data_IF_422923396956
#
_entry.id   IF_422923396956
#
_cell.length_a   1.000
_cell.length_b   1.000
_cell.length_c   1.000
_cell.angle_alpha   90.00
_cell.angle_beta   90.00
_cell.angle_gamma   90.00
#
_symmetry.space_group_name_H-M   'P 1'
#
loop_
_entity.id
_entity.type
_entity.pdbx_description
1 polymer ?
#
# COMPACT_ATOMS: atom_id res chain seq x y z
N UNK A 1 22.58 -32.89 32.54
CA UNK A 1 23.48 -33.81 31.40
C UNK A 1 24.47 -32.63 30.66
N UNK A 2 25.43 -31.93 29.95
CA UNK A 2 25.61 -31.15 29.03
C UNK A 2 25.15 -32.36 27.76
N UNK A 3 24.19 -32.61 26.45
CA UNK A 3 24.09 -32.60 25.57
C UNK A 3 25.03 -32.57 24.95
N UNK A 4 25.91 -33.22 23.99
CA UNK A 4 26.46 -33.03 22.84
C UNK A 4 26.28 -33.70 21.39
N UNK A 5 26.09 -32.43 20.48
CA UNK A 5 25.26 -32.81 19.00
C UNK A 5 26.28 -32.50 17.91
N UNK A 6 26.92 -33.46 17.22
CA UNK A 6 27.90 -33.66 15.93
C UNK A 6 29.91 -32.88 16.49
N UNK A 7 29.56 -33.40 18.26
CA UNK A 7 30.94 -32.81 18.46
C UNK A 7 31.17 -31.29 19.39
N UNK A 8 30.63 -30.76 19.20
CA UNK A 8 29.91 -29.72 19.93
C UNK A 8 29.17 -29.58 21.42
N UNK A 9 29.74 -29.37 22.35
CA UNK A 9 29.29 -29.70 23.54
C UNK A 9 27.92 -28.00 23.40
N UNK A 10 26.74 -28.96 23.72
CA UNK A 10 25.30 -28.00 24.18
C UNK A 10 25.93 -27.21 25.17
N UNK A 11 26.04 -26.31 25.29
CA UNK A 11 25.93 -25.24 26.80
C UNK A 11 24.59 -24.84 26.77
N UNK A 12 24.06 -25.59 27.78
CA UNK A 12 22.92 -25.59 28.45
C UNK A 12 22.31 -23.33 29.12
N UNK A 13 22.28 -22.51 27.77
CA UNK A 13 22.06 -21.68 28.05
C UNK A 13 21.63 -21.29 29.06
N UNK A 14 21.93 -20.51 30.28
CA UNK A 14 20.90 -20.19 31.28
C UNK A 14 19.72 -19.46 30.99
N UNK A 15 18.22 -19.91 31.26
CA UNK A 15 17.13 -18.91 30.84
C UNK A 15 17.35 -17.47 31.58
N UNK A 16 18.05 -16.86 31.92
CA UNK A 16 18.47 -15.69 32.24
C UNK A 16 19.08 -15.03 30.83
N UNK A 17 19.98 -15.69 30.35
CA UNK A 17 20.93 -15.28 29.02
C UNK A 17 20.12 -15.36 27.81
N UNK A 18 19.13 -16.33 27.83
CA UNK A 18 18.27 -16.34 26.41
C UNK A 18 16.59 -15.40 26.89
N UNK A 19 16.42 -14.75 28.36
CA UNK A 19 15.53 -13.90 28.45
C UNK A 19 16.12 -12.39 28.09
N UNK A 20 17.51 -12.55 28.34
CA UNK A 20 18.32 -10.79 27.87
C UNK A 20 18.31 -10.76 26.57
N UNK A 21 18.71 -11.84 26.01
CA UNK A 21 18.82 -11.82 24.44
C UNK A 21 17.51 -11.41 23.46
N UNK A 22 16.59 -12.31 24.26
CA UNK A 22 15.12 -12.24 23.99
C UNK A 22 15.13 -10.05 23.93
N UNK A 23 15.47 -9.87 25.21
CA UNK A 23 14.61 -8.27 25.38
C UNK A 23 15.66 -7.67 24.75
N UNK A 24 16.15 -7.93 24.47
CA UNK A 24 17.38 -7.06 23.64
C UNK A 24 16.94 -7.07 22.21
N UNK A 25 16.50 -8.09 21.24
CA UNK A 25 16.41 -8.41 20.31
C UNK A 25 14.75 -7.42 20.06
N UNK A 26 13.90 -7.59 21.03
CA UNK A 26 12.63 -7.24 21.18
C UNK A 26 12.94 -5.39 21.24
N UNK A 27 13.76 -5.25 22.02
CA UNK A 27 13.92 -3.59 22.51
C UNK A 27 14.77 -3.01 20.52
N UNK A 28 15.45 -3.81 20.41
CA UNK A 28 16.34 -2.94 18.56
C UNK A 28 15.01 -3.30 18.04
N UNK A 29 14.33 -4.48 17.32
CA UNK A 29 13.18 -4.64 16.70
C UNK A 29 12.07 -2.95 17.19
N UNK A 30 11.80 -2.74 18.05
CA UNK A 30 10.96 -2.11 18.61
C UNK A 30 11.44 -0.30 18.19
N UNK A 31 12.60 -0.06 18.45
CA UNK A 31 13.20 1.05 18.09
C UNK A 31 13.16 0.69 16.70
N UNK A 32 13.68 0.14 16.06
CA UNK A 32 14.05 -0.04 14.35
C UNK A 32 12.17 0.41 13.85
N UNK A 33 11.36 -0.16 14.49
CA UNK A 33 9.93 -0.09 13.75
C UNK A 33 9.56 1.29 14.13
N UNK A 34 10.04 1.75 15.18
CA UNK A 34 9.43 3.42 15.56
C UNK A 34 10.24 4.64 14.50
N UNK A 35 11.41 3.80 14.65
CA UNK A 35 12.40 4.53 13.67
C UNK A 35 11.32 4.82 12.17
N UNK A 36 11.42 3.69 11.73
CA UNK A 36 11.15 3.82 10.09
C UNK A 36 9.38 4.14 10.01
N UNK A 37 8.46 4.11 11.04
CA UNK A 37 7.26 4.27 10.96
C UNK A 37 6.64 4.87 11.67
N UNK A 38 7.56 5.58 12.68
CA UNK A 38 7.27 6.89 13.48
C UNK A 38 5.96 7.99 13.17
N UNK A 39 6.88 7.87 11.79
CA UNK A 39 6.39 9.04 10.89
C UNK A 39 4.99 9.06 10.70
N UNK A 40 4.66 7.95 10.40
CA UNK A 40 2.89 7.84 10.19
C UNK A 40 2.19 7.56 11.60
N UNK A 41 3.01 7.09 12.58
CA UNK A 41 2.61 7.27 13.80
C UNK A 41 2.04 8.83 14.55
N UNK A 42 2.65 9.77 14.12
CA UNK A 42 2.82 11.39 14.88
C UNK A 42 1.28 11.54 14.32
N UNK A 43 1.02 12.37 15.45
CA UNK A 43 -0.14 13.36 15.02
C UNK A 43 0.23 14.16 13.96
N UNK A 44 1.75 14.66 13.17
CA UNK A 44 1.75 15.46 12.03
C UNK A 44 2.26 13.97 10.82
N UNK A 45 1.40 13.25 10.80
CA UNK A 45 1.44 12.07 10.25
C UNK A 45 0.88 12.64 8.31
N UNK A 46 1.39 12.24 7.45
CA UNK A 46 1.10 12.76 5.79
C UNK A 46 -0.02 11.98 5.83
N UNK A 47 -0.45 11.13 6.46
CA UNK A 47 -1.84 9.95 6.83
C UNK A 47 -2.75 11.26 7.08
N UNK A 48 -2.45 11.24 8.44
CA UNK A 48 -3.16 12.20 8.97
C UNK A 48 -4.05 13.38 8.42
N UNK A 49 -2.86 13.88 7.84
CA UNK A 49 -3.33 14.99 6.70
C UNK A 49 -4.69 15.09 5.55
N UNK A 50 -4.78 13.72 5.69
CA UNK A 50 -5.82 13.52 4.38
C UNK A 50 -7.40 13.59 5.22
N UNK A 51 -7.06 13.72 6.77
CA UNK A 51 -8.50 13.97 7.13
C UNK A 51 -9.01 15.58 7.19
N UNK A 52 -7.99 16.27 6.44
CA UNK A 52 -9.08 17.29 6.22
C UNK A 52 -10.06 17.25 4.80
N UNK A 53 -9.64 16.16 3.93
CA UNK A 53 -10.66 15.87 3.47
C UNK A 53 -11.96 14.96 3.89
N UNK A 54 -11.75 14.80 5.26
CA UNK A 54 -12.92 13.94 6.35
C UNK A 54 -14.20 15.27 6.09
N UNK A 55 -15.31 14.86 5.59
CA UNK A 55 -16.53 16.24 6.11
C UNK A 55 -17.43 15.90 6.90
N UNK A 56 -16.81 14.38 7.73
CA UNK A 56 -17.37 14.24 9.45
C UNK A 56 -16.61 14.72 10.28
N UNK A 57 -15.39 15.56 10.36
CA UNK A 57 -14.30 15.76 11.07
C UNK A 57 -14.73 17.64 11.15
N UNK A 58 -15.34 18.08 10.05
CA UNK A 58 -15.32 19.37 10.09
C UNK A 58 -16.21 20.63 11.11
N UNK A 59 -15.82 21.47 11.27
CA UNK A 59 -16.51 22.26 12.31
C UNK A 59 -17.82 22.31 11.64
N UNK A 60 -18.81 22.15 12.56
CA UNK A 60 -20.47 22.60 12.23
C UNK A 60 -20.52 24.04 11.94
N UNK A 61 -20.95 24.11 11.15
CA UNK A 61 -21.43 25.43 10.10
C UNK A 61 -22.68 26.39 11.14
N UNK A 62 -22.65 27.07 11.84
CA UNK A 62 -23.34 28.40 12.02
C UNK A 62 -23.83 29.19 11.63
N UNK A 63 -24.63 30.19 12.24
CA UNK A 63 -24.77 31.50 11.89
C UNK A 63 -23.80 32.48 12.00
N UNK A 64 -22.96 32.32 13.42
CA UNK A 64 -21.48 33.15 13.74
C UNK A 64 -20.93 32.76 12.39
N UNK A 65 -19.97 34.29 12.36
CA UNK A 65 -18.85 34.68 11.47
C UNK A 65 -17.50 33.82 11.69
N UNK A 66 -17.27 33.41 13.44
CA UNK A 66 -16.16 32.60 13.83
C UNK A 66 -16.63 31.11 13.08
N UNK A 67 -17.74 30.75 13.35
CA UNK A 67 -17.81 29.05 12.57
C UNK A 67 -17.85 29.19 11.20
N UNK A 68 -18.40 30.20 10.66
CA UNK A 68 -17.87 30.60 9.07
C UNK A 68 -16.20 30.33 9.08
N UNK A 69 -15.79 31.13 9.66
CA UNK A 69 -14.28 31.53 9.43
C UNK A 69 -13.55 30.22 9.64
N UNK A 70 -14.06 29.28 11.04
CA UNK A 70 -13.34 27.98 10.86
C UNK A 70 -13.72 27.19 9.94
N UNK A 71 -14.62 27.15 9.55
CA UNK A 71 -15.05 26.27 8.67
C UNK A 71 -14.38 26.22 7.18
N UNK A 72 -13.64 27.35 6.88
CA UNK A 72 -13.31 28.10 5.79
C UNK A 72 -11.57 27.94 5.67
N UNK A 73 -11.29 28.00 6.89
CA UNK A 73 -10.03 27.47 7.02
C UNK A 73 -9.66 25.99 7.66
N UNK A 74 -10.36 25.48 8.25
CA UNK A 74 -9.71 23.91 8.64
C UNK A 74 -10.01 23.30 6.75
N UNK A 75 -8.36 22.60 7.49
CA UNK A 75 -7.61 21.63 6.49
C UNK A 75 -6.95 22.50 5.78
N UNK A 76 -7.08 23.37 5.50
CA UNK A 76 -6.38 24.17 4.09
C UNK A 76 -4.50 23.76 4.69
N UNK A 77 -3.93 23.92 5.98
CA UNK A 77 -2.70 23.80 5.39
C UNK A 77 -2.06 22.26 5.75
N UNK A 78 -3.40 21.19 6.31
CA UNK A 78 -3.16 20.26 5.76
C UNK A 78 -3.24 19.88 4.05
N UNK A 79 -3.87 20.41 3.49
CA UNK A 79 -4.01 20.72 1.87
C UNK A 79 -2.54 21.23 1.52
N UNK A 80 -2.03 21.98 1.83
CA UNK A 80 -0.67 22.97 1.40
C UNK A 80 0.25 21.94 1.81
N UNK A 81 0.07 21.08 2.79
CA UNK A 81 1.48 20.10 3.30
C UNK A 81 1.60 18.77 2.37
N UNK A 82 -0.18 18.67 1.84
CA UNK A 82 -0.16 17.05 0.97
C UNK A 82 0.69 17.82 -0.62
N UNK A 83 0.21 19.39 -0.48
CA UNK A 83 0.85 20.03 -1.82
C UNK A 83 2.63 19.62 -1.94
N UNK A 84 2.90 19.99 -0.91
CA UNK A 84 4.56 20.15 -0.55
C UNK A 84 4.68 18.45 -0.87
N UNK A 85 4.68 17.94 0.10
CA UNK A 85 4.72 16.28 0.11
C UNK A 85 4.53 15.36 -0.97
N UNK A 86 4.26 15.82 -1.87
CA UNK A 86 3.31 15.32 -2.95
C UNK A 86 3.63 16.00 -4.56
N UNK A 87 4.60 17.13 -4.33
CA UNK A 87 4.80 17.97 -5.12
C UNK A 87 5.48 17.39 -6.42
N UNK A 88 6.36 16.24 -6.49
CA UNK A 88 6.54 15.58 -8.01
C UNK A 88 5.39 14.98 -8.48
N UNK A 89 4.57 14.53 -8.03
CA UNK A 89 3.19 14.28 -8.55
C UNK A 89 2.30 15.64 -9.33
N UNK A 90 2.35 16.55 -8.34
CA UNK A 90 1.51 17.73 -9.02
C UNK A 90 2.31 18.80 -9.84
N UNK A 91 3.33 18.35 -10.28
CA UNK A 91 4.50 19.14 -11.32
C UNK A 91 4.55 18.11 -12.48
N UNK A 92 4.58 16.89 -12.59
CA UNK A 92 4.21 16.04 -13.57
C UNK A 92 2.90 16.20 -14.19
N UNK A 93 1.56 16.24 -13.46
CA UNK A 93 -0.23 16.29 -13.54
C UNK A 93 0.31 18.15 -14.18
N UNK A 94 0.96 18.83 -13.99
CA UNK A 94 1.03 20.32 -14.11
C UNK A 94 -0.11 21.03 -13.58
N UNK A 95 0.02 20.93 -12.33
CA UNK A 95 -0.99 21.42 -11.27
C UNK A 95 -0.22 22.12 -10.29
N UNK A 96 -0.75 23.33 -9.96
CA UNK A 96 -0.58 24.36 -9.07
C UNK A 96 -0.86 24.43 -7.39
N UNK A 97 -0.23 24.26 -6.05
CA UNK A 97 -1.23 24.48 -5.11
C UNK A 97 -2.41 25.17 -5.10
N UNK A 98 -1.86 26.63 -5.91
CA UNK A 98 -3.50 27.56 -5.47
C UNK A 98 -4.52 27.29 -6.45
N UNK A 99 -4.39 26.28 -7.57
CA UNK A 99 -5.58 25.48 -7.97
C UNK A 99 -6.01 24.53 -7.10
N UNK A 100 -5.58 23.56 -6.59
CA UNK A 100 -5.98 22.79 -5.41
C UNK A 100 -6.45 23.70 -4.42
N UNK A 101 -6.23 24.00 -3.82
CA UNK A 101 -6.72 24.97 -2.78
C UNK A 101 -7.77 25.65 -2.98
N UNK A 102 -8.06 26.10 -4.29
CA UNK A 102 -9.48 26.87 -5.14
C UNK A 102 -10.70 25.49 -5.07
N UNK A 103 -10.08 24.25 -5.80
CA UNK A 103 -10.74 23.31 -5.58
C UNK A 103 -11.22 22.34 -4.34
N UNK A 104 -10.40 22.92 -3.22
CA UNK A 104 -10.58 22.39 -2.14
C UNK A 104 -11.68 23.05 -1.26
N UNK A 105 -12.02 24.44 -1.33
CA UNK A 105 -13.00 25.31 -1.24
C UNK A 105 -14.67 25.03 -1.79
N UNK A 106 -14.63 24.38 -2.88
CA UNK A 106 -15.57 23.94 -3.86
C UNK A 106 -15.75 22.95 -3.18
N UNK A 107 -14.69 22.20 -3.01
CA UNK A 107 -15.27 20.43 -2.62
C UNK A 107 -16.14 20.59 -0.71
N UNK A 108 -15.76 21.47 -0.28
CA UNK A 108 -16.00 21.66 0.77
C UNK A 108 -17.36 22.31 1.00
N UNK A 109 -17.53 23.06 0.21
CA UNK A 109 -19.16 23.19 -0.14
C UNK A 109 -19.92 21.74 -0.94
N UNK A 110 -19.20 20.84 -1.38
CA UNK A 110 -20.52 20.31 -2.39
C UNK A 110 -20.06 18.54 -0.49
N UNK A 111 -19.01 18.05 -0.50
CA UNK A 111 -19.17 17.04 0.38
C UNK A 111 -19.66 17.43 1.66
N UNK A 112 -20.11 18.39 2.23
CA UNK A 112 -21.24 19.06 3.36
C UNK A 112 -22.13 18.02 3.25
N UNK A 113 -22.77 18.19 2.29
CA UNK A 113 -23.95 17.40 1.86
C UNK A 113 -24.20 16.17 1.82
N UNK A 114 -23.02 15.20 1.58
CA UNK A 114 -22.49 13.97 1.78
C UNK A 114 -22.66 13.35 2.89
N UNK A 115 -23.44 11.99 3.33
CA UNK A 115 -23.51 11.44 4.84
C UNK A 115 -22.84 10.11 3.79
N UNK A 116 -21.44 9.85 4.73
CA UNK A 116 -20.95 8.27 4.34
C UNK A 116 -19.41 8.56 5.05
N UNK A 117 -18.55 7.44 4.65
CA UNK A 117 -17.04 7.79 5.36
C UNK A 117 -16.72 8.09 4.22
N UNK A 118 -15.31 8.79 4.16
CA UNK A 118 -14.50 9.72 3.51
C UNK A 118 -14.30 8.84 1.93
N UNK A 119 -13.74 7.48 2.21
CA UNK A 119 -13.67 6.61 1.38
C UNK A 119 -14.98 6.53 0.11
N UNK A 120 -16.10 6.95 0.35
CA UNK A 120 -17.00 6.94 -0.45
C UNK A 120 -17.61 7.92 -1.18
N UNK A 121 -17.48 9.15 -0.47
CA UNK A 121 -16.95 10.51 -0.98
C UNK A 121 -16.07 11.00 -2.15
N UNK A 122 -14.87 10.27 -1.87
CA UNK A 122 -13.33 10.18 -2.65
C UNK A 122 -13.77 9.33 -3.96
N UNK A 123 -14.42 8.07 -4.06
CA UNK A 123 -14.78 7.14 -5.25
C UNK A 123 -15.59 7.48 -6.10
N UNK A 124 -16.48 8.99 -5.08
CA UNK A 124 -17.65 9.94 -6.04
C UNK A 124 -17.30 10.41 -6.98
N UNK A 125 -15.83 11.27 -6.12
CA UNK A 125 -15.00 12.12 -7.29
C UNK A 125 -14.58 11.17 -8.18
N UNK A 126 -14.32 10.35 -8.36
CA UNK A 126 -13.41 9.21 -9.15
C UNK A 126 -14.23 8.80 -9.86
N UNK A 127 -15.10 8.29 -9.69
CA UNK A 127 -16.13 7.29 -10.75
C UNK A 127 -17.20 8.13 -11.71
N UNK A 128 -17.81 9.92 -11.02
CA UNK A 128 -18.46 10.33 -11.64
C UNK A 128 -17.62 11.41 -12.99
N UNK A 129 -18.29 11.41 -13.82
CA UNK A 129 -17.12 11.91 -15.22
C UNK A 129 -17.18 13.97 -14.38
N UNK A 130 -18.21 14.31 -14.07
CA UNK A 130 -19.08 15.89 -13.78
C UNK A 130 -17.76 16.16 -12.53
N UNK A 131 -17.80 15.44 -11.63
CA UNK A 131 -16.52 15.19 -10.56
C UNK A 131 -15.59 15.39 -10.51
N UNK A 132 -15.08 14.38 -11.80
CA UNK A 132 -13.77 14.33 -12.24
C UNK A 132 -13.14 15.72 -12.75
N UNK A 133 -13.96 16.34 -13.78
CA UNK A 133 -13.43 17.58 -14.09
C UNK A 133 -13.69 18.45 -13.47
N UNK A 134 -14.58 18.82 -12.26
CA UNK A 134 -14.52 19.63 -11.28
C UNK A 134 -13.43 19.32 -10.33
N UNK A 135 -13.08 18.50 -9.91
CA UNK A 135 -11.76 18.29 -8.64
C UNK A 135 -10.77 17.42 -9.41
N UNK A 136 -10.40 17.76 -10.56
CA UNK A 136 -9.34 17.03 -11.16
C UNK A 136 -7.92 16.82 -10.57
N UNK A 137 -7.18 18.45 -9.77
CA UNK A 137 -6.72 18.39 -8.89
C UNK A 137 -6.78 18.30 -7.78
N UNK A 138 -7.71 17.90 -7.15
CA UNK A 138 -7.93 17.42 -5.68
C UNK A 138 -8.23 16.20 -5.85
N UNK A 139 -8.42 15.31 -6.67
CA UNK A 139 -8.63 13.51 -7.36
C UNK A 139 -7.23 13.05 -7.22
N UNK A 140 -6.43 13.81 -7.68
CA UNK A 140 -4.87 13.11 -7.73
C UNK A 140 -4.58 12.66 -5.86
N UNK A 141 -4.99 13.70 -4.83
CA UNK A 141 -5.06 13.26 -3.19
C UNK A 141 -6.42 11.86 -3.43
N UNK A 142 -7.22 11.84 -3.82
CA UNK A 142 -8.23 10.83 -3.73
C UNK A 142 -7.98 9.53 -4.12
N UNK A 143 -7.30 9.64 -5.40
CA UNK A 143 -6.42 8.26 -5.53
C UNK A 143 -5.56 8.23 -4.86
N UNK A 144 -4.45 8.59 -4.18
CA UNK A 144 -3.80 8.42 -3.48
C UNK A 144 -3.75 7.64 -2.02
N UNK A 145 -4.94 8.21 -1.70
CA UNK A 145 -5.50 8.45 -0.09
C UNK A 145 -5.89 6.48 -0.24
N UNK A 146 -6.71 6.51 -1.72
CA UNK A 146 -7.85 5.13 -2.23
C UNK A 146 -6.50 4.01 -2.18
N UNK A 147 -5.20 4.41 -2.92
CA UNK A 147 -4.35 3.20 -3.06
C UNK A 147 -3.07 3.15 -1.65
N UNK A 148 -3.52 3.72 -0.70
CA UNK A 148 -2.73 3.65 0.38
C UNK A 148 -3.10 2.16 1.23
N UNK A 149 -1.89 1.35 1.18
CA UNK A 149 -2.40 0.44 2.02
C UNK A 149 -2.35 -0.02 3.19
N UNK A 150 -3.79 0.25 3.64
CA UNK A 150 -4.01 0.41 5.19
C UNK A 150 -4.14 -1.44 6.03
N UNK A 151 -4.03 -2.10 5.44
CA UNK A 151 -4.19 -3.31 5.48
C UNK A 151 -2.83 -4.91 5.01
N UNK A 152 -2.52 -4.94 6.06
CA UNK A 152 -1.45 -6.44 6.14
C UNK A 152 -1.86 -7.46 5.61
N UNK A 153 -3.57 -7.74 5.24
CA UNK A 153 -4.26 -9.05 5.04
C UNK A 153 -3.77 -9.29 3.37
N UNK A 154 -3.20 -8.42 2.39
CA UNK A 154 -2.85 -8.60 1.20
C UNK A 154 -1.86 -9.32 1.19
N UNK A 155 -0.61 -9.23 2.44
CA UNK A 155 1.03 -9.35 2.69
C UNK A 155 0.26 -10.98 2.97
N UNK A 156 0.08 -11.30 3.83
CA UNK A 156 -0.50 -12.14 4.41
C UNK A 156 -0.77 -13.32 3.62
N UNK A 157 -2.01 -13.06 3.04
CA UNK A 157 -2.09 -13.70 1.47
C UNK A 157 -1.38 -13.47 0.75
N UNK A 158 -0.09 -13.26 0.21
CA UNK A 158 0.91 -12.94 -0.66
C UNK A 158 1.84 -14.19 -0.08
N UNK A 159 2.41 -14.31 1.31
CA UNK A 159 2.94 -15.39 2.56
C UNK A 159 1.71 -16.46 2.30
N UNK A 160 1.00 -16.98 2.19
CA UNK A 160 0.44 -18.17 2.13
C UNK A 160 0.16 -18.43 0.59
N UNK A 161 0.18 -17.78 -0.07
CA UNK A 161 0.49 -18.28 -1.70
C UNK A 161 1.59 -18.20 -1.56
N UNK A 162 2.77 -17.90 -1.22
CA UNK A 162 4.30 -18.57 -1.11
C UNK A 162 4.72 -19.32 -0.33
N UNK A 163 3.54 -20.32 0.27
CA UNK A 163 3.74 -21.13 1.22
C UNK A 163 3.27 -22.43 0.20
N UNK A 164 2.03 -22.05 -0.77
CA UNK A 164 1.76 -23.06 -1.60
C UNK A 164 2.37 -23.42 -2.35
N UNK A 165 3.22 -22.63 -2.93
CA UNK A 165 3.84 -22.30 -4.36
C UNK A 165 5.39 -23.12 -4.12
N UNK A 166 5.95 -22.62 -2.86
CA UNK A 166 7.13 -23.06 -2.38
C UNK A 166 7.10 -24.14 -1.25
N UNK A 167 6.35 -25.17 -1.73
CA UNK A 167 6.52 -26.43 -1.04
C UNK A 167 7.77 -27.39 -0.99
N UNK A 168 8.18 -28.60 0.24
CA UNK A 168 9.64 -28.90 0.74
C UNK A 168 9.82 -29.69 -0.88
N UNK A 169 9.13 -30.27 -2.13
CA UNK A 169 9.15 -30.61 -3.25
C UNK A 169 10.03 -29.38 -4.12
N UNK A 170 9.80 -28.31 -3.75
CA UNK A 170 9.53 -27.14 -4.47
C UNK A 170 10.48 -26.26 -3.96
N UNK A 171 11.31 -26.59 -2.66
CA UNK A 171 12.26 -25.89 -2.12
C UNK A 171 13.50 -24.95 -2.97
N UNK A 172 13.81 -25.98 -3.71
CA UNK A 172 14.91 -24.83 -4.85
C UNK A 172 14.38 -24.12 -5.99
N UNK A 173 13.48 -23.81 -5.87
CA UNK A 173 12.77 -22.70 -7.07
C UNK A 173 13.49 -21.22 -6.32
N UNK A 174 13.74 -20.74 -7.89
CA UNK A 174 14.53 -19.35 -7.27
C UNK A 174 13.67 -18.32 -7.63
N UNK A 175 14.14 -17.46 -6.86
CA UNK A 175 13.25 -16.25 -6.51
C UNK A 175 12.30 -15.80 -7.80
N UNK A 176 12.88 -15.78 -9.32
CA UNK A 176 12.60 -15.17 -10.16
C UNK A 176 10.94 -15.99 -10.38
N UNK A 177 11.45 -17.35 -10.70
CA UNK A 177 10.34 -18.63 -11.05
C UNK A 177 9.35 -18.57 -9.90
N UNK A 178 9.42 -17.83 -8.63
CA UNK A 178 8.38 -18.04 -7.56
C UNK A 178 7.88 -17.30 -7.67
N UNK A 179 7.92 -15.69 -8.06
CA UNK A 179 7.51 -14.21 -7.76
C UNK A 179 6.47 -14.34 -9.54
N UNK A 180 6.78 -15.36 -10.49
CA UNK A 180 5.98 -15.46 -11.64
C UNK A 180 4.94 -16.43 -11.55
N UNK A 181 5.10 -17.61 -10.40
CA UNK A 181 3.98 -18.84 -10.53
C UNK A 181 3.80 -18.05 -9.34
N UNK A 182 4.18 -17.11 -8.34
CA UNK A 182 3.06 -16.49 -7.13
C UNK A 182 2.04 -15.41 -7.97
N UNK A 183 2.74 -14.70 -9.25
CA UNK A 183 1.65 -13.81 -9.79
C UNK A 183 1.18 -14.31 -10.64
N UNK A 184 0.57 -15.36 -11.52
CA UNK A 184 -0.35 -16.24 -11.21
C UNK A 184 -0.87 -17.03 -11.14
N UNK A 185 -0.70 -17.56 -9.67
CA UNK A 185 -1.29 -17.84 -8.60
C UNK A 185 -2.54 -16.88 -7.94
N UNK A 186 -2.50 -15.34 -7.89
CA UNK A 186 -2.86 -14.18 -7.45
C UNK A 186 -3.74 -13.80 -8.30
N UNK A 187 -2.85 -13.24 -9.64
CA UNK A 187 -3.49 -12.57 -10.71
C UNK A 187 -4.52 -13.31 -11.98
N UNK A 188 -3.89 -14.70 -11.95
CA UNK A 188 -4.25 -15.55 -12.87
C UNK A 188 -5.52 -16.02 -13.11
N UNK A 189 -6.21 -16.07 -14.05
CA UNK A 189 -7.37 -16.42 -14.66
C UNK A 189 -7.67 -18.01 -13.77
N UNK A 190 -8.75 -18.25 -13.46
CA UNK A 190 -9.61 -19.61 -13.15
C UNK A 190 -9.02 -20.32 -14.22
N UNK A 191 -8.85 -22.03 -13.50
CA UNK A 191 -8.52 -22.75 -14.37
C UNK A 191 -9.12 -23.33 -15.75
N UNK A 192 -10.85 -22.91 -15.31
CA UNK A 192 -12.06 -23.30 -16.04
C UNK A 192 -11.82 -22.15 -17.61
N UNK A 193 -11.30 -20.85 -17.18
CA UNK A 193 -11.09 -19.62 -17.86
C UNK A 193 -9.62 -19.84 -18.49
N UNK A 194 -8.62 -20.79 -18.11
CA UNK A 194 -7.76 -20.17 -18.53
C UNK A 194 -6.92 -20.93 -19.77
N UNK A 195 -7.05 -20.03 -20.91
CA UNK A 195 -6.55 -20.42 -22.42
C UNK A 195 -5.12 -20.80 -22.52
N UNK A 196 -4.57 -22.34 -22.44
CA UNK A 196 -3.47 -22.72 -22.83
C UNK A 196 -3.12 -22.52 -24.26
N UNK A 197 -4.12 -21.98 -25.14
CA UNK A 197 -3.50 -22.15 -26.60
C UNK A 197 -2.65 -21.47 -26.95
N UNK A 198 -2.40 -20.03 -26.35
CA UNK A 198 -1.53 -18.88 -26.41
C UNK A 198 -0.16 -19.09 -25.79
N UNK A 199 -0.34 -20.16 -25.20
CA UNK A 199 1.03 -20.41 -24.14
C UNK A 199 1.74 -21.61 -25.20
N UNK A 200 0.61 -22.05 -25.60
CA UNK A 200 1.48 -23.32 -26.35
C UNK A 200 1.80 -22.65 -28.26
N UNK A 201 1.17 -22.33 -28.88
CA UNK A 201 0.91 -21.23 -29.67
C UNK A 201 2.91 -20.52 -29.54
N UNK A 202 2.87 -19.45 -28.43
CA UNK A 202 4.12 -19.07 -28.03
C UNK A 202 5.58 -20.25 -27.90
N UNK A 203 5.17 -20.99 -27.37
CA UNK A 203 5.82 -22.04 -27.38
C UNK A 203 6.34 -22.64 -28.58
N UNK A 204 5.24 -23.09 -29.33
CA UNK A 204 5.59 -23.64 -30.52
C UNK A 204 6.50 -22.72 -31.37
N UNK A 205 6.13 -20.90 -31.26
CA UNK A 205 6.90 -20.19 -31.73
C UNK A 205 8.54 -19.54 -31.96
N UNK A 206 8.29 -19.97 -30.30
CA UNK A 206 9.76 -19.70 -29.71
C UNK A 206 10.73 -20.11 -29.71
N UNK A 207 10.13 -21.64 -30.07
CA UNK A 207 11.20 -22.95 -29.95
C UNK A 207 11.88 -22.99 -31.11
N UNK A 208 12.99 -22.38 -31.09
CA UNK A 208 14.54 -22.00 -31.62
C UNK A 208 15.48 -23.63 -30.58
N UNK A 209 15.05 -24.83 -30.82
CA UNK A 209 15.79 -25.87 -30.49
C UNK A 209 17.26 -25.67 -30.37
N UNK A 210 17.74 -25.23 -29.33
CA UNK A 210 19.06 -25.70 -28.67
C UNK A 210 19.13 -27.24 -28.35
N UNK A 211 19.39 -28.14 -29.51
CA UNK A 211 19.20 -29.67 -29.15
C UNK A 211 20.45 -29.94 -28.43
N UNK A 212 19.54 -31.02 -27.95
CA UNK A 212 20.78 -31.26 -26.63
C UNK A 212 21.47 -32.27 -27.49
N UNK A 213 22.93 -32.20 -27.62
CA UNK A 213 23.87 -32.45 -28.35
C UNK A 213 23.63 -33.87 -27.68
N UNK A 214 23.37 -34.84 -29.09
CA UNK A 214 23.53 -36.23 -29.21
C UNK A 214 22.20 -37.24 -29.43
N UNK A 215 20.68 -36.36 -29.66
CA UNK A 215 19.67 -37.35 -30.30
C UNK A 215 19.48 -36.93 -31.44
N UNK A 216 19.50 -37.92 -32.26
CA UNK A 216 19.12 -38.23 -33.88
C UNK A 216 18.27 -39.11 -33.79
N UNK A 217 17.12 -39.18 -34.60
CA UNK A 217 16.27 -40.42 -34.69
C UNK A 217 16.79 -40.78 -35.95
#
# INVERSE_FOLDING_TARGET
MNGTYRGVELKNTTTDTLATDRKKITDMLTKNIESRLGDLLSTESIVQTFSALDHNVWPKLDNSDESKEAFVLHGRANIESLCHHYQSILVREGTTVTEVLGEYRLYKIWARMRNGPLRDTLLEILQRGDLQTKFNNLGIFAQIYLTMAVSTAACERGFSCMKRVKSDWRSSLSTHNLTRLMFLTIEGPSLDTFDAKRAVLQWWQTWSRARRPGFTA
#
